data_IF_863808497279
#
_entry.id   IF_863808497279
#
_cell.length_a   1.000
_cell.length_b   1.000
_cell.length_c   1.000
_cell.angle_alpha   90.00
_cell.angle_beta   90.00
_cell.angle_gamma   90.00
#
_symmetry.space_group_name_H-M   'P 1'
#
loop_
_entity.id
_entity.type
_entity.pdbx_description
1 polymer ?
#
# COMPACT_ATOMS: atom_id res chain seq x y z
N UNK A 1 -13.80 8.91 -2.82
CA UNK A 1 -12.44 9.29 -2.49
C UNK A 1 -11.21 8.66 -1.85
N UNK A 2 -11.51 7.20 -1.94
CA UNK A 2 -10.39 6.48 -1.97
C UNK A 2 -10.52 5.19 -3.14
N UNK A 3 -11.67 4.84 -3.34
CA UNK A 3 -12.61 4.14 -4.05
C UNK A 3 -12.33 4.59 -5.43
N UNK A 4 -12.06 6.17 -6.01
CA UNK A 4 -11.70 6.45 -7.38
C UNK A 4 -10.64 6.42 -7.50
N UNK A 5 -9.34 5.98 -6.51
CA UNK A 5 -8.10 6.33 -6.89
C UNK A 5 -8.38 4.71 -8.09
N UNK A 6 -8.38 4.73 -9.29
CA UNK A 6 -8.44 3.10 -9.82
C UNK A 6 -7.47 3.18 -11.45
N UNK A 7 -6.58 3.53 -11.51
CA UNK A 7 -5.96 3.81 -12.82
C UNK A 7 -6.03 3.13 -13.66
N UNK A 8 -6.66 1.13 -13.16
CA UNK A 8 -6.57 0.37 -14.21
C UNK A 8 -7.88 -0.50 -13.55
N UNK A 9 -8.54 -0.86 -14.58
CA UNK A 9 -9.26 -2.00 -14.45
C UNK A 9 -9.09 -2.91 -13.62
N UNK A 10 -9.33 -3.12 -12.14
CA UNK A 10 -9.14 -4.18 -11.24
C UNK A 10 -8.19 -3.78 -10.25
N UNK A 11 -7.43 -2.39 -10.52
CA UNK A 11 -6.57 -1.57 -9.30
C UNK A 11 -7.56 -1.07 -8.04
N UNK A 12 -6.50 -0.53 -7.48
CA UNK A 12 -7.18 -0.17 -6.23
C UNK A 12 -6.19 0.57 -5.33
N UNK A 13 -6.05 1.89 -4.70
CA UNK A 13 -5.69 2.61 -4.21
C UNK A 13 -5.92 2.65 -2.59
N UNK A 14 -4.71 2.67 -1.69
CA UNK A 14 -5.11 2.72 -0.43
C UNK A 14 -3.97 3.46 0.48
N UNK A 15 -4.36 4.46 1.65
CA UNK A 15 -3.34 4.93 2.29
C UNK A 15 -2.76 4.89 3.38
N UNK A 16 -1.44 4.57 3.67
CA UNK A 16 -0.58 4.20 4.92
C UNK A 16 -0.56 5.48 6.17
N UNK A 17 -0.80 5.31 7.31
CA UNK A 17 -0.19 5.81 8.10
C UNK A 17 0.92 5.79 8.48
N UNK A 18 2.28 6.79 8.61
CA UNK A 18 3.39 6.52 9.44
C UNK A 18 3.74 4.78 9.79
N UNK A 19 2.64 4.39 10.77
CA UNK A 19 3.07 3.33 11.55
C UNK A 19 2.21 2.41 10.85
N UNK A 20 2.51 2.50 9.56
CA UNK A 20 2.20 1.24 8.60
C UNK A 20 0.18 1.11 9.27
N UNK A 21 -0.58 1.89 9.50
CA UNK A 21 -2.19 1.25 9.95
C UNK A 21 -2.65 1.89 8.68
N UNK A 22 -3.62 1.27 7.77
CA UNK A 22 -4.63 1.70 7.15
C UNK A 22 -5.56 2.24 7.78
N UNK A 23 -5.21 3.81 6.87
CA UNK A 23 -6.42 4.59 7.29
C UNK A 23 -7.25 4.58 6.14
N UNK A 24 -7.35 4.58 4.61
CA UNK A 24 -8.33 4.57 3.88
C UNK A 24 -8.00 3.09 3.15
N UNK A 25 -8.86 2.06 2.37
CA UNK A 25 -8.72 1.43 1.44
C UNK A 25 -10.02 0.76 1.37
N UNK A 26 -10.69 0.42 -0.16
CA UNK A 26 -11.73 -0.11 -0.62
C UNK A 26 -12.08 -1.27 0.26
N UNK A 27 -11.61 -1.83 1.50
CA UNK A 27 -12.35 -2.79 1.69
C UNK A 27 -12.41 -2.38 3.56
N UNK A 28 -13.33 -1.87 3.74
CA UNK A 28 -13.79 -1.33 5.37
C UNK A 28 -13.09 -1.97 6.65
N UNK A 29 -12.79 -3.42 6.22
CA UNK A 29 -12.57 -4.50 7.18
C UNK A 29 -11.21 -4.07 7.81
N UNK A 30 -10.04 -3.67 6.77
CA UNK A 30 -9.06 -3.57 6.75
C UNK A 30 -8.42 -1.95 7.54
N UNK A 31 -9.40 -1.42 7.59
CA UNK A 31 -9.43 0.12 7.93
C UNK A 31 -9.04 0.13 9.41
N UNK A 32 -7.69 1.19 9.84
CA UNK A 32 -6.83 1.15 11.56
C UNK A 32 -6.22 -0.17 12.00
N UNK A 33 -6.39 -1.13 10.54
CA UNK A 33 -5.53 -2.69 11.02
C UNK A 33 -3.93 -2.07 10.65
N UNK A 34 -3.01 -2.80 11.38
CA UNK A 34 -1.60 -2.53 10.91
C UNK A 34 -1.02 -3.63 9.62
N UNK A 35 -0.56 -3.09 9.06
CA UNK A 35 0.24 -4.20 8.17
C UNK A 35 0.45 -5.44 8.46
N UNK A 36 1.18 -4.95 9.72
CA UNK A 36 2.29 -5.99 10.62
C UNK A 36 0.85 -7.10 10.71
N UNK A 37 -0.11 -6.46 11.09
CA UNK A 37 -1.20 -7.71 11.70
C UNK A 37 -1.84 -8.25 10.25
N UNK A 38 -2.16 -7.63 9.36
CA UNK A 38 -2.77 -7.75 8.01
C UNK A 38 -1.67 -8.83 7.29
N UNK A 39 -0.43 -8.41 6.51
CA UNK A 39 0.19 -8.29 5.59
C UNK A 39 1.77 -8.67 6.37
N UNK A 40 1.63 -9.69 7.32
CA UNK A 40 3.14 -9.88 7.82
C UNK A 40 4.42 -10.04 7.34
N UNK A 41 4.08 -10.87 5.99
CA UNK A 41 5.43 -11.72 5.16
C UNK A 41 5.67 -10.72 4.98
N UNK A 42 4.59 -9.96 3.37
CA UNK A 42 5.18 -9.03 3.01
C UNK A 42 6.03 -7.68 3.31
N UNK A 43 5.05 -7.26 4.49
CA UNK A 43 5.54 -6.22 5.39
C UNK A 43 7.27 -6.47 5.87
N UNK A 44 7.43 -7.80 5.97
CA UNK A 44 8.89 -8.32 6.27
C UNK A 44 9.99 -8.24 5.18
N UNK A 45 9.69 -8.84 4.39
CA UNK A 45 10.55 -8.93 2.97
C UNK A 45 10.67 -7.89 2.36
N UNK A 46 9.51 -6.98 2.15
CA UNK A 46 9.57 -5.47 1.19
C UNK A 46 10.10 -4.25 2.20
N UNK A 47 10.59 -4.51 3.61
CA UNK A 47 10.57 -3.74 4.80
C UNK A 47 9.63 -2.46 4.44
N UNK A 48 8.46 -2.85 4.61
CA UNK A 48 7.15 -1.66 4.22
C UNK A 48 7.01 -0.73 4.96
N UNK A 49 7.21 -1.07 6.58
CA UNK A 49 6.90 0.38 7.28
C UNK A 49 8.33 0.72 7.12
N UNK A 50 9.16 0.05 7.31
CA UNK A 50 10.66 1.51 7.04
C UNK A 50 10.65 2.45 6.33
N UNK A 51 10.28 1.70 5.10
CA UNK A 51 10.16 2.73 3.67
C UNK A 51 9.06 3.54 3.68
N UNK A 52 8.35 3.48 4.47
CA UNK A 52 7.10 4.29 4.65
C UNK A 52 7.50 5.46 5.60
N UNK A 53 8.13 4.78 6.59
CA UNK A 53 9.12 5.76 8.02
C UNK A 53 10.09 6.68 7.23
N UNK A 54 11.10 6.36 6.28
CA UNK A 54 11.90 7.19 6.36
C UNK A 54 11.60 7.90 4.58
N UNK A 55 10.13 7.51 4.31
CA UNK A 55 9.88 8.33 3.14
C UNK A 55 10.30 7.44 1.59
N UNK A 56 10.57 6.42 1.74
CA UNK A 56 11.28 5.97 0.31
C UNK A 56 9.80 5.68 -0.68
N UNK A 57 10.37 5.91 -1.88
CA UNK A 57 9.33 5.43 -2.91
C UNK A 57 9.65 4.03 -3.21
N UNK A 58 8.89 2.72 -3.56
CA UNK A 58 9.34 1.99 -3.73
C UNK A 58 8.28 0.91 -4.33
N UNK A 59 8.40 -0.05 -4.96
CA UNK A 59 7.36 -1.21 -5.79
C UNK A 59 7.66 -2.39 -5.73
N UNK A 60 6.66 -3.30 -6.01
CA UNK A 60 7.18 -4.72 -5.77
C UNK A 60 6.14 -5.59 -6.84
N UNK A 61 6.47 -6.58 -7.00
CA UNK A 61 5.43 -7.34 -7.75
C UNK A 61 4.97 -9.00 -6.89
N UNK A 62 3.65 -8.83 -6.43
CA UNK A 62 2.93 -10.07 -5.56
C UNK A 62 2.07 -10.44 -6.24
N UNK A 63 2.38 -11.99 -6.52
CA UNK A 63 1.33 -13.02 -6.38
C UNK A 63 0.88 -13.37 -5.35
N UNK A 64 -0.78 -13.39 -5.51
CA UNK A 64 -1.89 -13.96 -4.58
C UNK A 64 -2.11 -15.94 -4.64
N UNK A 65 -2.86 -16.27 -3.48
CA UNK A 65 -2.79 -17.39 -3.77
C UNK A 65 -4.16 -17.79 -4.80
N UNK A 66 -4.48 -16.92 -6.18
CA UNK A 66 -5.09 -17.23 -6.49
C UNK A 66 -4.55 -17.48 -8.21
N UNK A 67 -3.08 -17.49 -8.40
CA UNK A 67 -2.18 -16.88 -9.01
C UNK A 67 -2.14 -16.01 -9.57
N UNK A 68 -2.51 -14.65 -9.11
CA UNK A 68 -3.46 -13.51 -9.75
C UNK A 68 -2.13 -12.56 -9.43
N UNK A 69 -1.07 -12.06 -10.06
CA UNK A 69 0.14 -11.14 -10.23
C UNK A 69 -0.94 -9.49 -10.05
N UNK A 70 0.25 -8.66 -9.21
CA UNK A 70 -0.20 -7.32 -8.50
C UNK A 70 0.80 -6.42 -8.43
N UNK A 71 1.29 -5.56 -9.75
CA UNK A 71 2.56 -4.64 -9.14
C UNK A 71 1.63 -3.77 -8.39
N UNK A 72 2.46 -3.43 -7.16
CA UNK A 72 1.92 -2.90 -6.14
C UNK A 72 3.32 -1.43 -5.63
N UNK A 73 2.99 -0.20 -5.71
CA UNK A 73 3.32 1.12 -5.62
C UNK A 73 2.91 2.05 -4.45
N UNK A 74 4.29 2.47 -4.08
CA UNK A 74 4.09 3.29 -2.66
C UNK A 74 4.57 4.84 -2.45
N UNK A 75 3.95 5.43 -2.35
CA UNK A 75 4.76 6.88 -2.60
C UNK A 75 4.58 7.46 -1.65
N UNK A 76 5.33 8.41 -1.24
CA UNK A 76 5.42 9.10 0.83
C UNK A 76 4.56 10.34 0.27
N UNK A 77 4.48 10.60 1.03
CA UNK A 77 3.26 11.36 1.03
C UNK A 77 3.70 12.80 2.36
N UNK A 78 3.26 13.99 2.62
CA UNK A 78 3.74 14.79 3.52
C UNK A 78 3.01 15.89 3.82
N UNK A 79 1.72 16.06 4.96
CA UNK A 79 1.10 16.97 5.17
C UNK A 79 1.53 18.05 5.63
N UNK A 80 1.32 19.28 4.92
CA UNK A 80 1.86 20.43 5.67
C UNK A 80 3.69 20.10 6.25
N UNK A 81 3.62 20.68 7.37
CA UNK A 81 4.73 20.55 8.22
C UNK A 81 4.97 19.24 8.97
N UNK A 82 4.11 18.57 8.73
CA UNK A 82 4.22 16.92 9.41
C UNK A 82 5.36 16.54 9.26
N UNK A 83 6.32 16.21 10.16
CA UNK A 83 7.55 15.54 10.58
C UNK A 83 7.60 13.89 9.93
N UNK A 84 6.26 13.42 9.89
CA UNK A 84 6.02 11.68 9.83
C UNK A 84 5.73 11.97 8.37
N UNK A 85 6.09 10.94 7.43
CA UNK A 85 5.65 10.58 6.12
C UNK A 85 4.24 9.43 6.50
N UNK A 86 3.25 9.90 5.16
CA UNK A 86 2.62 8.91 4.82
C UNK A 86 2.76 8.26 3.35
N UNK A 87 1.98 7.18 3.38
CA UNK A 87 2.24 6.42 2.11
C UNK A 87 0.35 6.51 1.21
N UNK A 88 0.98 6.57 0.13
CA UNK A 88 -0.12 6.56 -0.88
C UNK A 88 0.15 5.02 -1.29
N UNK A 89 -0.25 4.06 -1.82
CA UNK A 89 0.04 2.90 -2.35
C UNK A 89 -1.59 2.60 -3.34
N UNK A 90 -0.98 1.71 -4.62
CA UNK A 90 -1.81 2.00 -5.44
C UNK A 90 -1.52 0.05 -5.76
N UNK A 91 -2.26 -0.60 -5.97
CA UNK A 91 -1.94 -1.83 -6.60
C UNK A 91 -2.53 -2.12 -7.92
N UNK A 92 -1.91 -2.62 -8.89
CA UNK A 92 -2.76 -2.51 -10.27
C UNK A 92 -2.21 -4.02 -10.68
N UNK A 93 -3.44 -4.87 -11.06
CA UNK A 93 -3.47 -6.42 -11.83
C UNK A 93 -2.25 -6.39 -12.92
N UNK A 94 -1.04 -7.04 -12.84
CA UNK A 94 0.04 -7.36 -13.54
C UNK A 94 -0.31 -8.27 -14.25
N UNK A 95 -0.41 -8.26 -15.62
CA UNK A 95 -0.42 -9.40 -16.91
C UNK A 95 1.16 -9.51 -17.23
N UNK A 96 1.55 -10.98 -17.22
CA UNK A 96 2.71 -11.05 -18.09
C UNK A 96 2.28 -11.44 -19.27
N UNK A 97 2.42 -10.66 -20.33
CA UNK A 97 2.09 -10.72 -21.22
C UNK A 97 3.70 -11.55 -21.84
#
# INVERSE_FOLDING_TARGET
MINEIRPYPGSYGFLLSNNGVFTAVPNDKMVNETIEKIMPEENLEQNIIINIKEGNRFSYIKTDSLDQSFYISYHPLKFGNAPAYWSLGVAVPYEIC
#
